data_IF_416051367166
#
_entry.id   IF_416051367166
#
_cell.length_a   1.000
_cell.length_b   1.000
_cell.length_c   1.000
_cell.angle_alpha   90.00
_cell.angle_beta   90.00
_cell.angle_gamma   90.00
#
_symmetry.space_group_name_H-M   'P 1'
#
loop_
_entity.id
_entity.type
_entity.pdbx_description
1 polymer ?
#
# COMPACT_ATOMS: atom_id res chain seq x y z
N UNK A 1 9.84 -6.40 -6.70
CA UNK A 1 9.37 -7.94 -6.80
C UNK A 1 10.50 -9.02 -7.19
N UNK A 2 10.28 -9.29 -6.27
CA UNK A 2 11.41 -10.95 -6.06
C UNK A 2 10.49 -12.30 -5.85
N UNK A 3 10.62 -13.09 -6.88
CA UNK A 3 9.62 -14.23 -7.06
C UNK A 3 8.90 -14.26 -8.20
N UNK A 4 7.95 -15.52 -7.89
CA UNK A 4 7.20 -15.75 -9.28
C UNK A 4 5.70 -15.43 -9.23
N UNK A 5 4.77 -14.91 -9.94
CA UNK A 5 3.44 -15.10 -9.83
C UNK A 5 2.96 -13.61 -9.16
N UNK A 6 4.08 -12.52 -8.83
CA UNK A 6 3.21 -11.59 -7.74
C UNK A 6 2.55 -10.33 -8.68
N UNK A 7 1.66 -9.76 -8.32
CA UNK A 7 0.82 -8.56 -8.77
C UNK A 7 1.07 -7.53 -7.82
N UNK A 8 1.51 -6.45 -8.65
CA UNK A 8 1.82 -5.35 -7.81
C UNK A 8 0.84 -4.02 -8.61
N UNK A 9 -0.37 -3.22 -8.12
CA UNK A 9 -0.61 -2.14 -8.13
C UNK A 9 -0.50 -0.95 -7.65
N UNK A 10 -0.68 0.25 -8.45
CA UNK A 10 -0.36 1.60 -7.47
C UNK A 10 -0.98 2.40 -8.44
N UNK A 11 -2.56 2.87 -7.53
CA UNK A 11 -3.21 4.24 -8.58
C UNK A 11 -3.18 5.35 -7.33
N UNK A 12 -2.66 5.97 -8.30
CA UNK A 12 -2.42 7.22 -7.42
C UNK A 12 -2.92 8.70 -8.34
N UNK A 13 -4.76 8.36 -8.14
CA UNK A 13 -5.55 9.29 -8.71
C UNK A 13 -5.36 10.83 -8.03
N UNK A 14 -4.58 12.15 -7.98
CA UNK A 14 -4.71 13.19 -7.38
C UNK A 14 -4.41 14.33 -8.24
N UNK A 15 -4.88 15.21 -8.29
CA UNK A 15 -4.65 16.77 -9.28
C UNK A 15 -3.78 17.58 -8.61
N UNK A 16 -2.62 17.30 -9.74
CA UNK A 16 -1.50 17.70 -9.56
C UNK A 16 -1.26 19.36 -10.24
N UNK A 17 -1.51 19.71 -9.27
CA UNK A 17 -1.52 21.48 -9.01
C UNK A 17 -0.14 22.02 -8.69
N UNK A 18 0.93 21.30 -7.80
CA UNK A 18 1.86 21.85 -7.29
C UNK A 18 3.00 20.90 -6.57
N UNK A 19 4.19 21.42 -7.56
CA UNK A 19 5.44 20.11 -7.63
C UNK A 19 6.15 19.21 -6.09
N UNK A 20 6.30 18.71 -5.68
CA UNK A 20 7.07 18.16 -5.19
C UNK A 20 6.49 18.25 -3.08
N UNK A 21 5.26 17.44 -3.25
CA UNK A 21 4.96 17.66 -1.57
C UNK A 21 4.39 15.72 -1.84
N UNK A 22 5.57 14.79 -1.81
CA UNK A 22 5.77 13.88 -2.11
C UNK A 22 4.18 12.18 -1.61
N UNK A 23 3.80 12.08 -2.61
CA UNK A 23 2.91 10.91 -2.43
C UNK A 23 4.08 9.45 -2.75
N UNK A 24 4.22 9.10 -1.13
CA UNK A 24 4.68 7.59 -1.50
C UNK A 24 4.48 6.43 -1.37
N UNK A 25 4.22 5.70 -2.75
CA UNK A 25 3.64 4.33 -2.42
C UNK A 25 4.82 3.46 -3.17
N UNK A 26 5.26 2.41 -1.98
CA UNK A 26 6.12 1.30 -2.31
C UNK A 26 5.79 0.13 -2.35
N UNK A 27 5.75 -0.77 -2.78
CA UNK A 27 5.03 -2.44 -2.75
C UNK A 27 6.38 -3.39 -2.70
N UNK A 28 6.81 -4.16 -2.03
CA UNK A 28 8.10 -4.87 -2.20
C UNK A 28 7.53 -6.06 -1.89
N UNK A 29 7.24 -7.26 -3.02
CA UNK A 29 7.35 -8.31 -2.95
C UNK A 29 8.75 -9.43 -2.81
N UNK A 30 8.47 -10.55 -1.85
CA UNK A 30 9.77 -11.45 -1.57
C UNK A 30 9.54 -12.69 -2.26
N UNK A 31 7.99 -13.48 -1.82
CA UNK A 31 7.83 -14.22 -1.92
C UNK A 31 7.02 -14.89 -3.35
N UNK A 32 6.28 -15.76 -3.65
CA UNK A 32 5.40 -15.97 -4.58
C UNK A 32 4.44 -15.71 -4.67
N UNK A 33 3.70 -15.68 -5.62
CA UNK A 33 2.14 -15.40 -5.92
C UNK A 33 1.56 -14.40 -5.29
N UNK A 34 2.02 -13.10 -4.78
CA UNK A 34 1.48 -12.45 -3.84
C UNK A 34 0.82 -11.40 -4.94
N UNK A 35 -0.26 -10.42 -4.26
CA UNK A 35 -1.32 -9.54 -4.78
C UNK A 35 -1.09 -8.29 -3.89
N UNK A 36 -1.08 -7.01 -4.39
CA UNK A 36 -0.92 -5.60 -3.82
C UNK A 36 -1.19 -4.53 -4.53
N UNK A 37 -1.98 -3.98 -3.78
CA UNK A 37 -2.76 -3.01 -4.64
C UNK A 37 -2.62 -1.49 -3.37
N UNK A 38 -1.93 -0.44 -3.96
CA UNK A 38 -2.45 0.83 -3.50
C UNK A 38 -3.17 1.81 -4.06
N UNK A 39 -4.01 2.23 -3.62
CA UNK A 39 -4.84 2.95 -4.00
C UNK A 39 -4.95 4.69 -3.46
N UNK A 40 -4.17 5.79 -3.50
CA UNK A 40 -4.42 6.66 -3.13
C UNK A 40 -5.38 8.03 -3.61
N UNK A 41 -6.46 7.88 -3.49
CA UNK A 41 -7.61 9.11 -3.86
C UNK A 41 -7.22 10.65 -3.44
N UNK A 42 -6.22 10.73 -2.79
CA UNK A 42 -6.38 12.18 -2.35
C UNK A 42 -5.07 13.08 -2.56
N UNK A 43 -5.52 14.73 -2.26
CA UNK A 43 -4.92 16.15 -3.03
C UNK A 43 -3.31 15.71 -2.23
N UNK A 44 -3.27 15.98 -1.24
CA UNK A 44 -2.31 16.22 -0.39
C UNK A 44 -1.47 14.93 0.42
N UNK A 45 -0.08 14.57 0.51
CA UNK A 45 0.96 13.98 1.27
C UNK A 45 0.52 12.73 1.68
N UNK A 46 0.61 11.26 0.78
CA UNK A 46 0.15 10.58 1.27
C UNK A 46 1.02 9.27 1.09
N UNK A 47 1.08 9.10 2.12
CA UNK A 47 2.63 7.41 2.38
C UNK A 47 2.01 6.15 2.11
N UNK A 48 2.33 5.19 1.37
CA UNK A 48 1.42 4.07 1.52
C UNK A 48 2.86 2.91 1.24
N UNK A 49 2.43 1.82 2.25
CA UNK A 49 4.35 1.12 1.78
C UNK A 49 3.50 -0.42 2.16
N UNK A 50 3.43 -1.36 1.37
CA UNK A 50 3.12 -2.61 1.39
C UNK A 50 4.25 -3.92 1.48
N UNK A 51 4.73 -4.70 2.35
CA UNK A 51 5.56 -5.28 2.23
C UNK A 51 5.21 -7.26 2.31
N UNK A 52 5.37 -7.71 1.48
CA UNK A 52 4.91 -8.62 1.37
C UNK A 52 6.59 -9.73 1.20
N UNK A 53 6.27 -10.66 2.39
CA UNK A 53 7.98 -11.40 2.51
C UNK A 53 7.51 -13.17 2.43
N UNK A 54 6.44 -13.53 1.94
CA UNK A 54 6.25 -14.58 2.06
C UNK A 54 4.84 -15.28 0.55
N UNK A 55 4.32 -16.38 0.65
CA UNK A 55 3.80 -16.37 -0.42
C UNK A 55 2.07 -16.33 -0.64
N UNK A 56 1.64 -16.06 -1.30
CA UNK A 56 -0.08 -15.56 -1.46
C UNK A 56 -0.68 -15.29 -0.47
N UNK A 57 0.41 -14.08 -0.07
CA UNK A 57 -0.44 -12.82 0.36
C UNK A 57 -0.94 -12.07 -0.48
N UNK A 58 -2.31 -11.18 0.15
CA UNK A 58 -3.02 -10.15 -0.59
C UNK A 58 -2.80 -9.12 0.56
N UNK A 59 -2.48 -7.85 0.13
CA UNK A 59 -2.87 -6.46 0.45
C UNK A 59 -3.19 -5.82 -0.31
N UNK A 60 -3.82 -4.56 0.38
CA UNK A 60 -4.81 -3.91 -0.20
C UNK A 60 -4.77 -2.29 0.56
N UNK A 61 -4.17 -1.32 0.28
CA UNK A 61 -4.28 0.00 1.04
C UNK A 61 -5.30 0.89 0.28
N UNK A 62 -6.17 1.63 0.73
CA UNK A 62 -7.10 2.55 0.23
C UNK A 62 -7.07 3.66 1.42
N UNK A 63 -6.15 5.28 0.42
CA UNK A 63 -5.98 6.17 0.85
C UNK A 63 -6.83 7.21 0.21
N UNK A 64 -8.03 7.78 0.72
CA UNK A 64 -8.79 8.75 0.67
C UNK A 64 -8.97 9.49 1.58
N UNK A 65 -7.93 10.98 1.42
CA UNK A 65 -7.99 12.14 1.37
C UNK A 65 -6.41 12.48 1.72
N UNK A 66 -6.18 13.77 3.22
CA UNK A 66 -4.61 13.97 2.63
C UNK A 66 -3.50 13.94 3.50
N UNK A 67 -2.50 13.92 3.84
CA UNK A 67 -1.76 13.58 4.97
C UNK A 67 -1.72 11.89 5.92
N UNK A 68 -1.96 11.28 4.71
CA UNK A 68 -2.57 9.97 5.36
C UNK A 68 -1.12 9.12 5.61
N UNK A 69 -0.82 8.27 6.25
CA UNK A 69 0.19 6.74 6.66
C UNK A 69 -0.64 5.46 6.82
N UNK A 70 -0.21 4.27 5.72
CA UNK A 70 -0.35 3.14 5.69
C UNK A 70 0.16 2.59 5.62
N UNK A 71 1.04 1.23 6.00
CA UNK A 71 1.57 0.48 6.14
C UNK A 71 1.44 -1.11 6.31
N UNK A 72 1.20 -1.71 5.32
CA UNK A 72 0.75 -3.33 5.50
C UNK A 72 2.08 -4.58 5.44
N UNK A 73 2.37 -4.59 6.57
CA UNK A 73 3.49 -6.08 6.56
C UNK A 73 3.21 -7.33 6.72
N UNK A 74 3.14 -7.77 5.49
CA UNK A 74 3.01 -9.46 5.50
C UNK A 74 4.23 -10.24 5.64
N UNK A 75 4.73 -10.95 6.33
CA UNK A 75 5.98 -11.40 6.75
C UNK A 75 5.51 -12.87 7.22
N UNK A 76 4.60 -13.15 7.75
CA UNK A 76 4.17 -14.75 8.49
C UNK A 76 3.35 -15.72 6.43
N UNK A 77 3.88 -16.88 6.51
CA UNK A 77 3.28 -17.67 5.36
C UNK A 77 2.37 -17.93 5.62
N UNK A 78 1.35 -17.64 4.57
CA UNK A 78 -0.49 -17.31 4.28
C UNK A 78 -0.97 -16.77 5.25
N UNK A 79 -0.39 -15.48 5.56
CA UNK A 79 -0.60 -13.92 6.65
C UNK A 79 -2.24 -14.21 5.85
N UNK A 80 -2.73 -13.96 4.84
CA UNK A 80 -3.75 -13.74 4.04
C UNK A 80 -4.62 -12.61 3.44
N UNK A 81 -5.55 -12.03 4.10
CA UNK A 81 -5.59 -10.93 3.46
C UNK A 81 -5.63 -9.69 4.34
N UNK A 82 -4.58 -8.60 3.98
CA UNK A 82 -4.19 -7.29 4.98
C UNK A 82 -5.14 -6.24 4.20
N UNK A 83 -6.02 -5.66 4.51
CA UNK A 83 -6.72 -4.16 4.02
C UNK A 83 -6.58 -3.29 5.03
N UNK A 84 -6.14 -2.10 4.11
CA UNK A 84 -6.05 -0.33 5.52
C UNK A 84 -6.95 0.35 4.44
N UNK A 85 -8.18 1.09 5.14
CA UNK A 85 -8.86 1.76 4.49
C UNK A 85 -8.91 3.26 5.38
N UNK A 86 -8.26 4.40 4.93
CA UNK A 86 -8.11 6.07 5.53
C UNK A 86 -8.86 6.44 4.75
N UNK A 87 -10.10 7.21 5.71
CA UNK A 87 -10.77 8.54 5.09
C UNK A 87 -10.29 9.27 6.08
N UNK A 88 -10.06 10.58 5.15
CA UNK A 88 -10.08 11.62 5.86
C UNK A 88 -8.68 12.09 5.65
N UNK A 89 -8.28 13.13 6.64
CA UNK A 89 -6.44 13.65 6.82
C UNK A 89 -5.71 13.75 8.43
N UNK A 90 -4.66 13.15 7.81
CA UNK A 90 -3.74 12.85 9.14
C UNK A 90 -3.92 11.49 9.81
N UNK A 91 -4.43 10.58 8.72
CA UNK A 91 -4.47 8.60 9.75
C UNK A 91 -3.17 8.40 9.58
N UNK A 92 -3.36 7.36 10.32
CA UNK A 92 -1.73 6.49 11.11
C UNK A 92 -2.63 5.13 10.97
N UNK A 93 -2.11 4.13 9.84
CA UNK A 93 -2.60 2.62 10.10
C UNK A 93 -1.38 1.72 9.79
N UNK A 94 -1.33 0.81 10.68
CA UNK A 94 -0.24 -0.56 10.11
C UNK A 94 -0.99 -1.62 10.77
N UNK A 95 -0.70 -2.45 9.78
CA UNK A 95 -1.14 -3.93 9.66
C UNK A 95 0.13 -4.65 10.13
N UNK A 96 0.22 -5.40 10.90
CA UNK A 96 1.55 -6.30 11.03
C UNK A 96 1.35 -7.80 10.89
N UNK A 97 1.22 -8.87 10.21
CA UNK A 97 0.76 -10.56 10.28
C UNK A 97 2.45 -10.96 10.34
#
# INVERSE_FOLDING_TARGET
QSGNGNDADIQQTGSSANFSRDRIAEITQSGDDNDALIQQTGNELSEATIVQSTDGNDATILQNGASNTAGIYQTVAGAGIASITQNGAGNMATINQ
#
